data_IF_118287900275
#
_entry.id   IF_118287900275
#
_cell.length_a   1.000
_cell.length_b   1.000
_cell.length_c   1.000
_cell.angle_alpha   90.00
_cell.angle_beta   90.00
_cell.angle_gamma   90.00
#
_symmetry.space_group_name_H-M   'P 1'
#
loop_
_entity.id
_entity.type
_entity.pdbx_description
1 polymer ?
#
# COMPACT_ATOMS: atom_id res chain seq x y z
N UNK A 1 -23.06 17.41 9.18
CA UNK A 1 -21.79 17.37 8.74
C UNK A 1 -21.32 16.21 8.30
N UNK A 2 -20.69 16.33 6.62
CA UNK A 2 -20.18 15.28 5.82
C UNK A 2 -19.05 15.80 5.92
N UNK A 3 -18.00 14.63 5.57
CA UNK A 3 -16.48 14.70 5.04
C UNK A 3 -16.70 14.28 3.50
N UNK A 4 -16.07 14.60 3.06
CA UNK A 4 -15.07 13.90 1.57
C UNK A 4 -13.65 13.68 2.11
N UNK A 5 -13.28 12.37 1.73
CA UNK A 5 -12.07 11.59 1.39
C UNK A 5 -11.69 11.46 0.50
N UNK A 6 -10.89 12.41 -0.31
CA UNK A 6 -9.85 12.22 -1.04
C UNK A 6 -8.50 11.25 -0.89
N UNK A 7 -8.54 10.00 -1.59
CA UNK A 7 -7.18 9.62 -2.15
C UNK A 7 -6.94 9.27 -2.81
N UNK A 8 -5.71 9.27 -3.52
CA UNK A 8 -5.00 9.02 -4.84
C UNK A 8 -3.71 7.86 -4.39
N UNK A 9 -4.26 7.29 -6.15
CA UNK A 9 -2.93 6.14 -5.80
C UNK A 9 -2.04 6.84 -7.44
N UNK A 10 -0.56 6.48 -6.98
CA UNK A 10 0.51 6.79 -8.37
C UNK A 10 0.97 5.64 -7.75
N UNK A 11 1.33 4.84 -8.87
CA UNK A 11 2.03 3.71 -9.57
C UNK A 11 2.11 3.68 -10.92
N UNK A 12 3.76 3.28 -10.92
CA UNK A 12 4.11 3.00 -12.34
C UNK A 12 5.06 1.64 -11.87
N UNK A 13 4.58 0.75 -13.17
CA UNK A 13 5.16 -0.68 -13.15
C UNK A 13 6.92 -0.57 -13.75
N UNK A 14 7.64 -1.36 -13.49
CA UNK A 14 9.10 -1.20 -14.35
C UNK A 14 8.72 -2.31 -15.79
N UNK A 15 8.85 -1.40 -16.65
CA UNK A 15 8.39 -2.17 -17.62
C UNK A 15 9.59 -3.04 -18.49
N UNK A 16 9.29 -4.40 -19.20
CA UNK A 16 9.80 -5.16 -19.90
C UNK A 16 10.02 -4.99 -21.06
N UNK A 17 11.53 -4.77 -21.31
CA UNK A 17 12.09 -4.78 -22.74
C UNK A 17 11.30 -5.83 -23.87
N UNK A 18 11.25 -6.11 -25.10
CA UNK A 18 11.14 -6.92 -25.45
C UNK A 18 12.44 -8.37 -25.43
N UNK A 19 12.07 -9.02 -24.99
CA UNK A 19 12.71 -10.06 -24.20
C UNK A 19 12.86 -11.58 -25.20
N UNK A 20 13.65 -12.28 -25.81
CA UNK A 20 13.44 -13.20 -26.59
C UNK A 20 13.61 -14.43 -25.88
N UNK A 21 13.32 -15.35 -26.33
CA UNK A 21 13.80 -16.71 -26.58
C UNK A 21 14.74 -17.14 -26.08
N UNK A 22 15.92 -16.29 -27.11
CA UNK A 22 17.14 -16.63 -27.16
C UNK A 22 17.91 -15.50 -26.20
N UNK A 23 17.58 -14.99 -25.25
CA UNK A 23 18.51 -13.80 -24.56
C UNK A 23 17.89 -14.58 -23.35
N UNK A 24 17.35 -15.85 -23.07
CA UNK A 24 17.25 -16.77 -21.86
C UNK A 24 18.67 -17.49 -21.31
N UNK A 25 19.47 -17.07 -20.24
CA UNK A 25 20.60 -17.63 -19.91
C UNK A 25 21.95 -16.80 -20.69
N UNK A 26 21.63 -15.67 -21.06
CA UNK A 26 22.59 -15.08 -21.69
C UNK A 26 22.35 -13.46 -21.38
N UNK A 27 21.22 -13.18 -21.11
CA UNK A 27 20.83 -11.48 -20.53
C UNK A 27 20.19 -11.12 -19.51
N UNK A 28 20.78 -10.96 -18.44
CA UNK A 28 19.76 -11.11 -16.79
C UNK A 28 19.42 -9.57 -17.17
N UNK A 29 19.22 -8.52 -17.23
CA UNK A 29 18.66 -7.27 -17.75
C UNK A 29 17.55 -7.24 -18.58
N UNK A 30 15.93 -7.24 -17.25
CA UNK A 30 15.08 -7.14 -18.18
C UNK A 30 14.20 -5.91 -18.65
N UNK A 31 14.61 -4.67 -18.30
CA UNK A 31 13.89 -3.66 -18.11
C UNK A 31 14.21 -2.34 -19.35
N UNK A 32 13.18 -2.26 -19.90
CA UNK A 32 13.26 -0.77 -20.52
C UNK A 32 13.47 0.40 -19.92
N UNK A 33 14.74 0.90 -20.00
CA UNK A 33 15.23 2.17 -19.32
C UNK A 33 14.37 3.20 -19.50
N UNK A 34 14.95 3.08 -21.17
CA UNK A 34 14.40 4.64 -21.86
C UNK A 34 12.57 4.52 -22.22
N UNK A 35 11.79 3.47 -22.15
CA UNK A 35 10.55 3.62 -21.89
C UNK A 35 9.77 4.36 -20.76
N UNK A 36 10.92 3.35 -19.81
CA UNK A 36 10.39 3.89 -18.00
C UNK A 36 10.65 5.43 -17.95
N UNK A 37 11.68 5.75 -18.46
CA UNK A 37 12.23 7.24 -18.17
C UNK A 37 11.26 8.29 -18.92
N UNK A 38 10.81 7.81 -20.25
CA UNK A 38 9.90 8.67 -21.22
C UNK A 38 8.66 8.56 -20.20
N UNK A 39 8.20 7.85 -20.18
CA UNK A 39 6.61 7.66 -19.64
C UNK A 39 6.73 8.30 -18.13
N UNK A 40 7.54 7.83 -17.10
CA UNK A 40 7.30 8.57 -15.74
C UNK A 40 7.67 10.39 -15.69
N UNK A 41 8.71 10.42 -16.89
CA UNK A 41 9.12 11.82 -17.31
C UNK A 41 7.62 12.73 -18.16
N UNK A 42 7.08 12.08 -18.76
CA UNK A 42 5.53 12.92 -19.49
C UNK A 42 4.98 13.09 -18.71
N UNK A 43 4.20 12.25 -17.85
CA UNK A 43 3.41 11.89 -16.91
C UNK A 43 3.42 12.84 -15.85
N UNK A 44 4.90 13.31 -15.49
CA UNK A 44 5.56 13.88 -13.92
C UNK A 44 5.08 15.47 -14.61
N UNK A 45 5.36 15.59 -15.92
CA UNK A 45 5.13 17.06 -16.70
C UNK A 45 3.54 17.14 -16.97
N UNK A 46 3.07 16.17 -17.31
CA UNK A 46 1.88 16.56 -17.88
C UNK A 46 0.39 16.37 -16.09
N UNK A 47 0.82 15.39 -15.15
CA UNK A 47 -0.02 15.59 -14.73
C UNK A 47 0.80 15.56 -12.58
N UNK A 48 1.50 15.03 -12.51
CA UNK A 48 2.40 14.77 -10.93
C UNK A 48 2.77 15.99 -10.74
N UNK A 49 3.35 16.86 -11.64
CA UNK A 49 4.61 18.42 -10.79
C UNK A 49 2.59 19.46 -11.37
N UNK A 50 1.95 19.56 -11.95
CA UNK A 50 0.88 19.94 -11.77
C UNK A 50 -0.16 19.65 -11.13
N UNK A 51 -0.49 18.61 -10.65
CA UNK A 51 -1.65 18.69 -9.81
C UNK A 51 -0.49 18.69 -8.01
N UNK A 52 0.41 18.22 -7.86
CA UNK A 52 0.83 18.71 -6.99
C UNK A 52 1.23 19.95 -6.25
N UNK A 53 1.79 21.03 -7.49
CA UNK A 53 1.67 22.41 -6.80
C UNK A 53 -0.08 22.85 -6.69
N UNK A 54 -0.78 22.01 -7.22
CA UNK A 54 -1.93 22.88 -6.90
C UNK A 54 -2.63 22.16 -5.89
N UNK A 55 -2.27 21.14 -5.43
CA UNK A 55 -2.51 20.85 -4.04
C UNK A 55 -2.15 21.40 -2.58
N UNK A 56 -0.30 21.80 -3.21
CA UNK A 56 -0.32 22.91 -2.10
C UNK A 56 -0.59 24.31 -2.30
N UNK A 57 -0.90 24.49 -3.04
CA UNK A 57 -1.77 25.92 -3.32
C UNK A 57 -3.00 25.70 -2.78
N UNK A 58 -3.96 24.76 -2.91
CA UNK A 58 -5.21 24.75 -1.39
C UNK A 58 -4.98 24.13 -0.29
N UNK A 59 -3.44 23.97 -0.39
CA UNK A 59 -3.46 23.31 1.05
C UNK A 59 -3.24 25.49 1.92
N UNK A 60 -2.31 25.79 1.46
CA UNK A 60 -1.92 26.97 2.06
C UNK A 60 -2.74 28.18 1.87
N UNK A 61 -3.98 27.93 0.89
CA UNK A 61 -5.22 28.91 1.10
C UNK A 61 -5.75 28.07 1.98
N UNK A 62 -6.27 26.72 2.47
CA UNK A 62 -7.44 26.65 3.14
C UNK A 62 -6.50 26.08 4.38
N UNK A 63 -5.63 26.31 4.59
CA UNK A 63 -4.73 25.22 5.93
C UNK A 63 -5.35 23.76 6.24
N UNK A 64 -5.64 23.33 7.46
CA UNK A 64 -5.96 22.10 8.11
C UNK A 64 -7.32 22.06 7.23
N UNK A 65 -8.44 22.79 6.50
CA UNK A 65 -9.55 22.62 6.42
C UNK A 65 -9.57 21.28 4.83
N UNK A 66 -8.63 21.60 4.22
CA UNK A 66 -8.38 20.65 2.96
C UNK A 66 -7.45 19.66 3.30
N UNK A 67 -7.70 18.49 2.95
CA UNK A 67 -7.10 17.58 3.29
C UNK A 67 -6.78 16.20 2.13
N UNK A 68 -6.20 15.78 2.18
CA UNK A 68 -6.08 14.52 1.08
C UNK A 68 -5.05 13.25 2.07
N UNK A 69 -5.21 12.09 1.04
CA UNK A 69 -4.63 10.57 1.26
C UNK A 69 -3.67 10.77 0.10
N UNK A 70 -2.47 9.91 0.33
CA UNK A 70 -1.72 9.35 -1.25
C UNK A 70 -1.36 8.13 -0.79
N UNK A 71 -1.47 7.16 -1.94
CA UNK A 71 -0.64 5.62 -1.79
C UNK A 71 0.06 5.60 -3.15
N UNK A 72 1.25 5.48 -2.45
CA UNK A 72 2.60 5.32 -3.64
C UNK A 72 3.04 4.21 -3.33
N UNK A 73 3.29 3.84 -4.19
CA UNK A 73 3.67 1.71 -4.61
C UNK A 73 5.07 2.40 -4.07
N UNK A 74 5.99 1.38 -3.50
CA UNK A 74 7.53 1.13 -3.84
C UNK A 74 8.09 1.31 -5.12
N UNK A 75 7.83 0.73 -6.09
CA UNK A 75 7.70 0.39 -7.38
C UNK A 75 7.95 1.99 -7.98
N UNK A 76 7.04 2.95 -7.58
CA UNK A 76 6.99 4.04 -8.37
C UNK A 76 7.70 5.07 -7.45
N UNK A 77 7.90 4.73 -6.05
CA UNK A 77 8.73 5.77 -5.37
C UNK A 77 10.52 6.02 -6.11
N UNK A 78 10.67 4.25 -6.46
CA UNK A 78 12.32 3.77 -7.17
C UNK A 78 12.15 4.72 -8.43
N UNK A 79 11.09 4.79 -9.40
CA UNK A 79 10.82 5.43 -10.70
C UNK A 79 10.96 6.66 -10.53
N UNK A 80 10.45 7.14 -9.13
CA UNK A 80 10.27 8.73 -9.25
C UNK A 80 11.45 9.56 -8.47
N UNK A 81 12.41 8.17 -7.22
CA UNK A 81 13.82 8.77 -7.27
C UNK A 81 15.01 9.00 -8.29
N UNK A 82 14.38 7.76 -9.07
CA UNK A 82 15.76 8.07 -10.54
C UNK A 82 15.19 8.62 -11.85
N UNK A 83 13.98 8.93 -12.21
CA UNK A 83 14.22 9.41 -13.20
C UNK A 83 13.15 11.31 -13.02
N UNK A 84 12.95 11.53 -11.86
CA UNK A 84 12.21 12.18 -12.22
C UNK A 84 12.37 12.98 -10.22
N UNK A 85 13.41 12.72 -9.88
CA UNK A 85 13.55 13.16 -8.47
C UNK A 85 13.08 14.85 -7.67
N UNK A 86 12.93 15.91 -8.64
CA UNK A 86 11.71 17.02 -8.42
C UNK A 86 10.62 16.71 -7.88
N UNK A 87 9.82 15.99 -8.48
CA UNK A 87 8.95 15.19 -7.89
C UNK A 87 8.40 14.51 -6.33
N UNK A 88 9.38 13.92 -6.04
CA UNK A 88 9.47 13.47 -5.07
C UNK A 88 9.89 14.46 -3.59
N UNK A 89 10.56 15.39 -3.99
CA UNK A 89 10.76 16.90 -3.14
C UNK A 89 9.53 17.36 -3.41
N UNK A 90 8.17 17.30 -4.43
CA UNK A 90 6.78 17.93 -4.33
C UNK A 90 5.95 17.16 -2.86
N UNK A 91 6.07 15.84 -2.84
CA UNK A 91 5.86 14.56 -2.46
C UNK A 91 6.16 15.14 -0.68
N UNK A 92 7.39 15.30 -0.60
CA UNK A 92 8.08 15.65 0.70
C UNK A 92 7.61 16.93 0.73
N UNK A 93 7.37 18.02 0.48
CA UNK A 93 6.60 19.47 0.76
C UNK A 93 5.08 19.32 1.35
N UNK A 94 4.18 18.68 0.26
CA UNK A 94 3.02 17.93 0.20
C UNK A 94 3.15 16.94 2.04
N UNK A 95 4.10 16.29 1.98
CA UNK A 95 3.93 15.30 3.70
C UNK A 95 4.29 16.70 4.76
N UNK A 96 5.10 17.61 4.63
CA UNK A 96 5.53 18.44 5.85
C UNK A 96 4.42 19.86 5.51
N UNK A 97 3.16 19.95 5.29
CA UNK A 97 2.35 20.18 5.30
C UNK A 97 1.28 20.18 6.63
N UNK A 98 1.51 18.74 6.97
CA UNK A 98 0.83 17.61 7.81
C UNK A 98 -1.37 17.81 7.27
N UNK A 99 -1.46 18.41 6.26
CA UNK A 99 -2.49 18.10 5.36
C UNK A 99 -2.67 16.36 4.62
N UNK A 100 -1.01 15.95 4.63
CA UNK A 100 -1.33 14.70 3.44
C UNK A 100 -1.46 13.36 3.93
N UNK A 101 -2.00 12.74 4.17
CA UNK A 101 -2.01 11.30 4.66
C UNK A 101 -1.31 10.30 3.70
N UNK A 102 -0.05 9.34 3.99
CA UNK A 102 0.33 8.37 3.19
C UNK A 102 -0.60 7.34 3.49
N UNK A 103 -0.93 6.27 2.90
CA UNK A 103 -0.95 4.86 3.01
C UNK A 103 -0.25 3.92 3.02
N UNK A 104 -0.73 2.69 4.13
CA UNK A 104 0.26 1.65 3.31
C UNK A 104 -0.21 0.71 2.56
N UNK A 105 0.77 0.10 1.54
CA UNK A 105 0.30 -0.79 0.18
C UNK A 105 1.32 -1.82 0.26
N UNK A 106 1.50 -2.75 -0.96
CA UNK A 106 2.06 -3.72 -1.12
C UNK A 106 3.17 -2.96 -2.13
N UNK A 107 4.56 -3.15 -1.64
CA UNK A 107 5.78 -2.04 -1.93
C UNK A 107 6.17 -2.22 -3.74
N UNK A 108 5.43 -3.96 -3.78
CA UNK A 108 5.63 -4.06 -5.61
C UNK A 108 4.38 -3.72 -6.40
N UNK A 109 3.27 -3.38 -5.39
CA UNK A 109 2.05 -3.13 -5.96
C UNK A 109 1.54 -4.29 -6.69
N UNK A 110 1.54 -5.50 -5.75
CA UNK A 110 1.63 -7.00 -5.70
C UNK A 110 0.13 -7.65 -5.95
N UNK A 111 0.05 -9.13 -6.48
CA UNK A 111 -1.12 -10.07 -6.11
C UNK A 111 -0.41 -11.22 -4.89
N UNK A 112 0.09 -10.40 -4.19
CA UNK A 112 0.75 -11.43 -3.13
C UNK A 112 -0.16 -11.50 -1.80
N UNK A 113 -0.97 -11.08 -2.15
CA UNK A 113 -2.44 -10.84 -0.75
C UNK A 113 -3.09 -12.39 -1.18
N UNK A 114 -3.36 -12.50 -2.39
CA UNK A 114 -3.96 -13.48 -2.67
C UNK A 114 -2.89 -14.36 -3.00
N UNK A 115 -2.01 -14.42 -3.19
CA UNK A 115 -1.28 -16.11 -3.50
C UNK A 115 0.09 -16.00 -2.38
N UNK A 116 0.53 -15.08 -1.71
CA UNK A 116 1.46 -15.88 -0.74
C UNK A 116 1.85 -14.60 0.88
N UNK A 117 1.15 -15.21 2.10
CA UNK A 117 0.79 -14.23 2.88
C UNK A 117 2.09 -14.21 3.60
N UNK A 118 3.60 -14.77 3.46
CA UNK A 118 4.64 -14.21 4.06
C UNK A 118 5.03 -12.88 3.04
N UNK A 119 4.82 -12.98 1.60
CA UNK A 119 5.45 -11.79 0.48
C UNK A 119 4.23 -10.81 0.81
N UNK A 120 2.97 -10.71 1.39
CA UNK A 120 2.64 -9.63 1.47
C UNK A 120 3.26 -9.21 2.42
N UNK A 121 3.50 -9.67 3.83
CA UNK A 121 3.70 -9.06 5.04
C UNK A 121 5.12 -8.83 4.95
N UNK A 122 5.44 -8.96 4.26
CA UNK A 122 6.86 -8.81 3.82
C UNK A 122 6.99 -6.91 2.78
N UNK A 123 6.38 -7.19 2.14
CA UNK A 123 6.36 -6.24 1.10
C UNK A 123 5.67 -5.06 1.84
N UNK A 124 4.28 -5.17 2.65
CA UNK A 124 3.88 -4.37 3.52
C UNK A 124 4.67 -3.04 4.43
N UNK A 125 5.63 -4.39 5.21
CA UNK A 125 6.57 -4.11 6.10
C UNK A 125 7.70 -2.73 5.13
N UNK A 126 8.33 -3.74 4.71
CA UNK A 126 9.22 -2.66 3.32
C UNK A 126 8.50 -1.52 2.82
N UNK A 127 7.31 -1.67 2.17
CA UNK A 127 6.72 -0.31 2.28
C UNK A 127 6.23 0.80 3.14
N UNK A 128 6.04 0.65 4.34
CA UNK A 128 5.95 1.10 5.67
C UNK A 128 6.89 1.60 6.42
N UNK A 129 8.10 1.22 6.23
CA UNK A 129 9.82 1.42 6.62
C UNK A 129 10.08 2.85 5.12
N UNK A 130 10.14 2.54 4.37
CA UNK A 130 10.37 3.38 2.71
C UNK A 130 9.28 4.51 3.02
N UNK A 131 8.11 4.97 3.37
CA UNK A 131 7.38 6.00 3.48
C UNK A 131 7.77 6.28 4.96
N UNK A 132 8.19 5.94 5.92
CA UNK A 132 8.74 6.33 7.05
C UNK A 132 9.79 7.29 6.89
N UNK A 133 10.54 6.50 6.37
CA UNK A 133 12.06 7.44 5.89
C UNK A 133 12.01 8.41 5.19
N UNK A 134 11.23 8.59 3.65
CA UNK A 134 10.90 9.47 2.93
C UNK A 134 10.22 10.70 3.21
N UNK A 135 9.20 10.26 4.35
CA UNK A 135 8.30 11.65 4.88
C UNK A 135 7.93 11.77 6.49
N UNK A 136 8.19 10.50 7.16
CA UNK A 136 8.18 10.92 8.33
C UNK A 136 7.01 10.61 9.14
N UNK A 137 5.89 9.76 8.00
CA UNK A 137 5.01 8.95 9.13
C UNK A 137 4.48 8.11 8.99
N UNK A 138 3.97 7.26 10.10
CA UNK A 138 3.69 5.97 10.56
C UNK A 138 2.24 5.68 9.84
N UNK A 139 2.62 4.75 8.60
CA UNK A 139 1.05 4.33 7.81
C UNK A 139 -0.35 3.92 9.00
N UNK A 140 -1.34 4.68 8.89
CA UNK A 140 -2.63 4.16 9.85
C UNK A 140 -3.82 3.02 9.14
N UNK A 141 -3.56 3.70 7.81
CA UNK A 141 -4.83 2.95 6.89
C UNK A 141 -4.15 2.51 5.60
N UNK A 142 -5.10 1.19 5.15
CA UNK A 142 -4.27 0.15 4.24
C UNK A 142 -5.28 0.17 3.18
N UNK A 143 -4.59 0.08 2.32
CA UNK A 143 -4.92 0.01 0.47
C UNK A 143 -4.59 -0.56 -0.10
N UNK A 144 -4.83 -1.97 -0.40
CA UNK A 144 -4.41 -2.49 -1.03
C UNK A 144 -4.32 -2.90 -2.73
N UNK A 145 -3.49 -3.26 -3.20
CA UNK A 145 -3.26 -3.49 -4.61
C UNK A 145 -4.32 -3.62 -5.65
N UNK A 146 -5.04 -2.63 -6.45
CA UNK A 146 -6.01 -2.57 -7.10
C UNK A 146 -7.13 -2.82 -6.50
N UNK A 147 -7.64 -2.56 -5.08
CA UNK A 147 -8.29 -2.57 -4.20
C UNK A 147 -9.19 -3.70 -3.58
N UNK A 148 -8.21 -4.75 -4.34
CA UNK A 148 -8.69 -6.62 -4.01
C UNK A 148 -8.73 -6.31 -2.27
N UNK A 149 -9.97 -6.90 -1.98
CA UNK A 149 -10.36 -7.26 -0.64
C UNK A 149 -11.13 -8.46 -0.49
N UNK A 150 -10.68 -8.97 0.20
CA UNK A 150 -11.86 -10.13 0.86
C UNK A 150 -11.79 -10.30 3.04
N UNK A 151 -12.51 -11.29 3.17
CA UNK A 151 -12.16 -11.39 5.08
C UNK A 151 -10.84 -11.75 5.25
N UNK A 152 -10.19 -12.70 4.55
CA UNK A 152 -8.92 -13.54 4.63
C UNK A 152 -7.84 -12.52 4.80
N UNK A 153 -7.92 -10.89 3.68
CA UNK A 153 -7.07 -9.98 3.61
C UNK A 153 -7.14 -9.07 4.84
N UNK A 154 -8.83 -8.61 5.56
CA UNK A 154 -8.92 -8.32 6.45
C UNK A 154 -8.30 -8.70 7.68
N UNK A 155 -7.75 -10.41 7.95
CA UNK A 155 -7.21 -10.70 9.26
C UNK A 155 -5.27 -10.26 8.96
N UNK A 156 -5.04 -10.41 7.93
CA UNK A 156 -4.04 -9.62 7.46
C UNK A 156 -3.74 -8.67 7.80
N UNK A 157 -4.37 -7.68 7.17
CA UNK A 157 -3.98 -5.94 7.77
C UNK A 157 -4.56 -6.19 9.32
N UNK A 158 -4.91 -6.33 10.00
CA UNK A 158 -5.73 -6.91 11.40
C UNK A 158 -3.95 -6.85 12.14
N UNK A 159 -3.55 -8.09 11.39
CA UNK A 159 -2.53 -8.44 12.18
C UNK A 159 -1.02 -7.75 12.29
N UNK A 160 -1.32 -6.71 11.02
CA UNK A 160 0.14 -5.69 11.23
C UNK A 160 -0.60 -4.24 11.92
N UNK A 161 -1.33 -4.81 12.65
CA UNK A 161 -1.89 -3.54 13.40
C UNK A 161 -2.32 -1.90 13.18
N UNK A 162 -2.77 -2.51 11.50
CA UNK A 162 -3.29 -1.24 10.93
C UNK A 162 -5.31 -1.29 11.52
N UNK A 163 -5.36 0.23 11.10
CA UNK A 163 -6.65 0.37 11.60
C UNK A 163 -7.72 0.28 11.32
N UNK A 164 -7.67 0.22 9.81
CA UNK A 164 -8.47 0.88 8.62
C UNK A 164 -7.94 0.28 7.19
N UNK A 165 -9.20 0.26 6.37
CA UNK A 165 -8.79 -0.63 4.76
C UNK A 165 -9.86 0.49 4.01
N UNK A 166 -9.33 0.52 2.90
CA UNK A 166 -10.01 1.33 1.66
C UNK A 166 -9.96 0.42 0.91
N UNK A 167 -11.35 0.09 0.28
CA UNK A 167 -11.67 -0.91 -0.94
C UNK A 167 -13.17 -0.04 -1.41
N UNK A 168 -13.20 -1.18 -2.44
CA UNK A 168 -14.64 -0.70 -3.19
C UNK A 168 -15.73 -0.58 -2.45
N UNK A 169 -16.59 -0.17 -3.18
CA UNK A 169 -17.97 -0.55 -2.99
C UNK A 169 -19.15 -0.91 -3.81
N UNK A 170 -18.78 -2.51 -4.10
CA UNK A 170 -19.24 -3.36 -4.87
C UNK A 170 -20.94 -3.44 -4.36
N UNK A 171 -21.56 -3.22 -5.07
CA UNK A 171 -23.10 -3.33 -5.35
C UNK A 171 -23.51 -5.11 -4.53
N UNK A 172 -23.22 -5.94 -4.61
CA UNK A 172 -23.23 -7.09 -4.75
C UNK A 172 -23.17 -7.78 -3.47
N UNK A 173 -21.91 -6.82 -2.88
CA UNK A 173 -21.21 -6.76 -1.81
C UNK A 173 -22.62 -6.22 -0.64
N UNK A 174 -22.70 -4.89 -1.23
CA UNK A 174 -23.00 -3.95 -0.48
C UNK A 174 -25.02 -3.88 -0.43
N UNK A 175 -25.30 -4.62 -1.09
CA UNK A 175 -26.61 -4.77 -1.52
C UNK A 175 -27.66 -3.57 -1.94
N UNK A 176 -28.38 -3.27 -0.51
CA UNK A 176 -29.50 -2.10 -0.35
C UNK A 176 -28.66 -1.09 0.47
N UNK A 177 -26.91 -1.48 1.16
CA UNK A 177 -26.53 -0.35 1.39
C UNK A 177 -25.80 0.49 1.06
N UNK A 178 -25.23 1.89 1.48
CA UNK A 178 -24.47 2.73 0.67
C UNK A 178 -23.24 2.98 1.21
N UNK A 179 -22.24 3.34 0.56
CA UNK A 179 -21.06 3.03 0.33
C UNK A 179 -20.49 4.32 1.42
N UNK A 180 -21.22 5.33 2.08
CA UNK A 180 -20.98 6.58 2.55
C UNK A 180 -21.55 6.26 3.72
N UNK A 181 -21.09 5.27 4.41
CA UNK A 181 -20.61 5.29 6.26
C UNK A 181 -19.45 4.42 5.93
N UNK A 182 -19.05 4.25 7.47
CA UNK A 182 -17.84 3.91 8.10
C UNK A 182 -18.56 2.22 8.48
N UNK A 183 -17.50 1.05 8.04
CA UNK A 183 -18.58 -0.12 8.28
C UNK A 183 -17.14 -0.75 8.84
N UNK A 184 -17.23 -1.88 9.53
CA UNK A 184 -16.66 -2.67 10.39
C UNK A 184 -15.94 -4.10 9.20
N UNK A 185 -15.23 -4.65 9.38
CA UNK A 185 -14.98 -6.08 8.99
C UNK A 185 -15.89 -7.67 9.55
N UNK A 186 -16.67 -7.97 9.00
CA UNK A 186 -16.87 -9.58 9.92
C UNK A 186 -15.61 -10.08 10.47
N UNK A 187 -14.55 -10.28 9.39
CA UNK A 187 -13.58 -11.54 10.13
C UNK A 187 -12.64 -10.47 10.96
N UNK A 188 -12.55 -9.40 11.11
CA UNK A 188 -11.98 -8.38 11.76
C UNK A 188 -12.37 -7.53 12.70
N UNK A 189 -13.70 -7.51 13.75
CA UNK A 189 -14.06 -5.97 13.68
C UNK A 189 -13.64 -5.01 14.45
N UNK A 190 -12.57 -4.81 14.78
CA UNK A 190 -11.49 -3.94 15.39
C UNK A 190 -11.16 -3.19 14.02
N UNK A 191 -11.28 -4.05 12.41
CA UNK A 191 -10.73 -3.07 11.28
C UNK A 191 -11.85 -2.30 10.34
N UNK A 192 -11.84 -1.14 10.12
CA UNK A 192 -12.65 -0.05 9.78
C UNK A 192 -12.25 -0.07 8.43
N UNK A 193 -13.99 -0.04 8.00
CA UNK A 193 -13.48 -0.21 6.18
C UNK A 193 -13.85 1.26 5.75
N UNK A 194 -13.92 1.59 5.01
CA UNK A 194 -13.65 2.84 3.65
C UNK A 194 -14.18 2.48 2.52
N UNK A 195 -15.20 2.80 2.15
CA UNK A 195 -15.78 2.16 0.78
C UNK A 195 -15.82 3.49 -0.22
N UNK A 196 -15.15 2.98 -1.33
CA UNK A 196 -15.27 4.18 -2.36
C UNK A 196 -16.60 4.29 -2.99
N UNK A 197 -16.96 5.33 -3.33
CA UNK A 197 -18.10 5.86 -3.68
C UNK A 197 -17.77 5.59 -5.24
N UNK A 198 -18.21 4.89 -6.22
CA UNK A 198 -17.86 4.92 -7.33
C UNK A 198 -18.60 5.84 -8.16
N UNK A 199 -19.78 6.28 -7.88
CA UNK A 199 -20.64 7.43 -9.08
C UNK A 199 -19.59 8.57 -9.13
N UNK A 200 -19.44 9.11 -7.55
CA UNK A 200 -18.80 10.34 -7.29
C UNK A 200 -17.44 10.28 -7.92
N UNK A 201 -16.96 9.51 -7.28
CA UNK A 201 -15.52 9.11 -8.58
C UNK A 201 -14.89 9.35 -9.54
N UNK A 202 -15.94 8.31 -10.40
CA UNK A 202 -16.36 8.18 -11.86
C UNK A 202 -16.85 9.59 -12.44
N UNK A 203 -17.94 10.60 -11.58
CA UNK A 203 -17.99 11.98 -12.12
C UNK A 203 -16.45 12.86 -12.52
N UNK A 204 -15.99 12.41 -11.27
CA UNK A 204 -14.27 13.55 -11.54
C UNK A 204 -13.73 12.72 -12.30
N UNK A 205 -13.64 10.92 -12.75
CA UNK A 205 -11.95 10.44 -13.22
C UNK A 205 -12.40 10.26 -14.82
N UNK A 206 -13.29 10.14 -14.81
CA UNK A 206 -14.05 9.25 -16.14
C UNK A 206 -14.98 10.10 -16.94
N UNK A 207 -15.58 10.64 -16.11
CA UNK A 207 -17.15 11.97 -16.78
C UNK A 207 -16.61 13.18 -16.80
N UNK A 208 -15.67 13.81 -16.04
CA UNK A 208 -15.91 15.25 -16.04
C UNK A 208 -15.65 15.84 -17.73
N UNK A 209 -14.48 15.41 -18.55
CA UNK A 209 -13.98 16.40 -19.68
C UNK A 209 -15.26 15.86 -20.97
N UNK A 210 -16.13 15.04 -20.59
CA UNK A 210 -17.43 15.03 -21.81
C UNK A 210 -18.71 15.15 -21.13
N UNK A 211 -18.71 15.69 -19.67
CA UNK A 211 -19.79 16.19 -18.86
C UNK A 211 -19.57 17.06 -17.61
N UNK A 212 -18.72 18.02 -17.85
CA UNK A 212 -18.12 18.79 -16.21
C UNK A 212 -19.43 18.99 -15.39
N UNK A 213 -19.14 18.74 -14.19
CA UNK A 213 -19.47 19.52 -12.97
C UNK A 213 -19.03 20.83 -12.69
N UNK A 214 -19.55 21.51 -12.18
CA UNK A 214 -18.87 22.60 -11.50
C UNK A 214 -18.67 22.62 -10.28
N UNK A 215 -17.84 23.06 -9.47
CA UNK A 215 -17.20 22.43 -8.06
C UNK A 215 -18.85 22.71 -7.10
N UNK A 216 -19.46 23.93 -7.68
CA UNK A 216 -20.53 24.22 -6.63
C UNK A 216 -21.61 23.28 -6.90
N UNK A 217 -21.84 22.30 -7.66
CA UNK A 217 -23.22 21.35 -8.19
C UNK A 217 -22.61 20.49 -7.79
N UNK A 218 -21.26 19.91 -7.70
CA UNK A 218 -20.36 18.76 -7.15
C UNK A 218 -20.57 18.52 -5.50
N UNK A 219 -20.74 19.99 -5.14
CA UNK A 219 -20.62 20.03 -2.95
C UNK A 219 -22.07 19.80 -2.90
N UNK A 220 -22.92 20.46 -4.15
CA UNK A 220 -24.21 20.43 -3.94
C UNK A 220 -25.29 19.13 -3.83
N UNK A 221 -24.60 18.30 -4.57
CA UNK A 221 -24.94 16.81 -4.65
C UNK A 221 -24.54 16.22 -3.25
N UNK A 222 -23.53 16.35 -2.64
CA UNK A 222 -22.98 15.67 -1.79
C UNK A 222 -23.44 16.09 -0.42
N UNK A 223 -23.82 17.22 -0.64
CA UNK A 223 -24.45 17.85 0.90
C UNK A 223 -26.06 17.39 0.78
N UNK A 224 -26.64 16.99 -0.18
CA UNK A 224 -28.04 16.59 -0.72
C UNK A 224 -28.07 15.20 -0.57
N UNK A 225 -27.15 14.47 0.14
CA UNK A 225 -26.85 12.88 0.57
C UNK A 225 -28.17 12.59 1.30
N UNK A 226 -28.59 11.63 2.04
CA UNK A 226 -29.13 11.12 3.74
C UNK A 226 -28.28 12.00 4.55
N UNK A 227 -28.86 12.72 5.66
CA UNK A 227 -28.59 13.35 6.68
C UNK A 227 -27.40 12.33 7.14
N UNK A 228 -28.11 11.10 7.43
CA UNK A 228 -27.08 9.63 8.43
C UNK A 228 -25.91 9.18 7.36
N UNK A 229 -25.74 9.77 6.26
CA UNK A 229 -24.98 9.66 5.23
C UNK A 229 -23.81 10.42 5.44
N UNK A 230 -22.76 9.85 6.38
CA UNK A 230 -21.91 10.87 6.91
C UNK A 230 -20.13 10.86 5.41
N UNK A 231 -20.14 10.01 5.00
CA UNK A 231 -18.58 10.52 4.54
C UNK A 231 -18.98 10.23 2.85
N UNK A 232 -18.22 10.40 2.16
CA UNK A 232 -17.82 10.48 0.55
C UNK A 232 -16.61 10.03 0.20
N UNK A 233 -16.20 8.68 0.01
CA UNK A 233 -14.80 8.16 -0.01
C UNK A 233 -14.47 8.10 -1.78
N UNK A 234 -13.62 9.22 -2.54
CA UNK A 234 -12.97 9.58 -3.94
C UNK A 234 -12.09 8.98 -3.82
N UNK A 235 -11.45 7.63 -4.18
CA UNK A 235 -10.67 7.20 -5.42
C UNK A 235 -10.22 7.22 -6.44
N UNK A 236 -9.44 7.89 -6.66
CA UNK A 236 -8.40 7.59 -8.28
C UNK A 236 -7.31 8.11 -8.48
N UNK A 237 -6.71 7.37 -9.43
CA UNK A 237 -5.34 7.49 -9.83
C UNK A 237 -5.10 8.81 -9.75
N UNK A 238 -3.52 9.18 -9.60
CA UNK A 238 -3.51 11.03 -9.53
C UNK A 238 -2.70 11.46 -10.78
N UNK A 239 -3.05 10.03 -11.97
CA UNK A 239 -2.64 10.44 -13.58
C UNK A 239 -4.13 11.29 -13.89
N UNK A 240 -5.27 10.82 -13.31
CA UNK A 240 -6.83 11.70 -13.51
C UNK A 240 -6.33 13.04 -13.49
N UNK A 241 -5.52 13.58 -12.78
CA UNK A 241 -5.22 15.57 -12.65
C UNK A 241 -4.65 15.58 -13.83
N UNK A 242 -4.75 16.06 -14.50
CA UNK A 242 -3.86 16.84 -15.67
C UNK A 242 -3.43 15.47 -16.63
N UNK A 243 -3.44 14.45 -16.47
CA UNK A 243 -3.37 13.27 -17.39
C UNK A 243 -4.66 12.55 -18.37
N UNK A 244 -5.53 12.02 -17.53
CA UNK A 244 -6.60 11.48 -18.36
C UNK A 244 -7.85 12.75 -18.00
N UNK A 245 -7.56 13.52 -17.01
CA UNK A 245 -8.65 15.01 -17.75
C UNK A 245 -7.55 15.85 -17.61
N UNK A 246 -7.42 16.29 -18.36
CA UNK A 246 -6.24 17.26 -19.43
C UNK A 246 -6.66 18.42 -18.88
N UNK A 247 -5.69 19.37 -18.67
CA UNK A 247 -5.89 20.72 -18.35
C UNK A 247 -6.79 21.50 -18.75
N UNK A 248 -6.99 21.51 -19.79
CA UNK A 248 -7.57 22.20 -21.02
C UNK A 248 -9.59 22.02 -20.11
N UNK A 249 -9.71 21.11 -19.69
CA UNK A 249 -11.20 20.26 -19.28
C UNK A 249 -11.31 21.47 -18.11
N UNK A 250 -10.70 21.78 -17.85
CA UNK A 250 -10.84 22.74 -16.24
C UNK A 250 -10.59 22.05 -14.86
N UNK A 251 -10.43 21.07 -15.10
CA UNK A 251 -10.33 20.05 -13.82
C UNK A 251 -9.34 20.69 -12.73
N UNK A 252 -8.42 21.43 -12.88
CA UNK A 252 -7.42 21.69 -11.21
C UNK A 252 -8.63 23.48 -11.21
N UNK A 253 -9.25 24.04 -11.74
CA UNK A 253 -10.00 25.49 -11.63
C UNK A 253 -11.34 24.40 -10.63
N UNK A 254 -11.69 23.47 -11.20
CA UNK A 254 -12.90 22.68 -10.23
C UNK A 254 -12.53 22.50 -9.05
N UNK A 255 -10.87 21.48 -9.02
CA UNK A 255 -10.48 20.77 -7.84
C UNK A 255 -10.47 22.30 -6.72
N UNK A 256 -9.52 23.34 -7.39
CA UNK A 256 -9.14 24.97 -6.22
C UNK A 256 -10.75 25.58 -5.89
N UNK A 257 -11.82 25.38 -6.80
CA UNK A 257 -13.10 25.72 -5.91
C UNK A 257 -13.59 24.66 -4.58
N UNK A 258 -13.54 23.42 -4.79
CA UNK A 258 -14.25 22.86 -4.46
C UNK A 258 -14.36 22.97 -2.48
N UNK A 259 -12.66 23.79 -2.42
CA UNK A 259 -12.98 24.14 -0.58
C UNK A 259 -14.17 25.22 -0.02
N UNK A 260 -14.18 26.42 -0.97
CA UNK A 260 -14.73 27.32 -0.99
C UNK A 260 -16.48 26.97 -0.50
N UNK A 261 -16.86 25.88 -1.97
CA UNK A 261 -18.35 25.83 -1.53
C UNK A 261 -18.48 24.32 -0.71
N UNK A 262 -17.42 23.54 -0.36
CA UNK A 262 -17.70 22.96 1.12
C UNK A 262 -18.03 23.53 2.22
N UNK A 263 -16.79 24.48 2.64
CA UNK A 263 -17.47 25.65 3.57
C UNK A 263 -18.38 26.24 3.88
N UNK A 264 -19.56 26.32 2.32
CA UNK A 264 -20.44 27.19 3.00
C UNK A 264 -22.04 26.33 3.18
N UNK A 265 -21.23 24.34 2.66
CA UNK A 265 -22.43 23.70 2.88
C UNK A 265 -21.48 22.87 4.11
N UNK A 266 -20.73 23.03 5.06
CA UNK A 266 -20.72 22.39 6.18
C UNK A 266 -19.95 20.89 5.48
N UNK A 267 -19.74 20.49 4.54
CA UNK A 267 -18.73 19.68 4.18
C UNK A 267 -17.27 19.85 4.73
N UNK A 268 -16.69 18.56 4.94
CA UNK A 268 -15.25 18.80 5.43
C UNK A 268 -14.34 18.08 4.95
N UNK A 269 -12.99 18.20 4.62
CA UNK A 269 -12.25 17.31 3.74
C UNK A 269 -11.27 16.79 4.76
N UNK A 270 -11.60 15.29 5.00
CA UNK A 270 -10.51 14.24 6.28
C UNK A 270 -10.49 13.27 5.39
N UNK A 271 -9.03 12.86 6.26
CA UNK A 271 -7.72 11.67 5.82
C UNK A 271 -8.38 10.68 6.45
N UNK A 272 -8.70 9.74 5.87
CA UNK A 272 -9.15 8.08 6.33
C UNK A 272 -8.64 7.94 7.73
N UNK A 273 -7.37 8.39 8.48
CA UNK A 273 -7.67 8.32 9.89
C UNK A 273 -8.16 8.61 10.17
N UNK A 274 -8.71 10.33 10.17
CA UNK A 274 -9.47 11.46 10.97
C UNK A 274 -10.65 10.41 10.92
N UNK A 275 -11.17 10.08 9.66
CA UNK A 275 -12.40 9.06 9.49
C UNK A 275 -12.45 8.23 10.20
N UNK A 276 -11.88 7.28 10.41
CA UNK A 276 -12.19 5.90 11.41
C UNK A 276 -11.96 6.44 12.92
N UNK A 277 -11.47 7.33 13.13
CA UNK A 277 -11.38 8.05 14.54
C UNK A 277 -12.56 8.22 14.83
N UNK A 278 -13.29 9.38 14.03
CA UNK A 278 -14.34 10.29 14.32
C UNK A 278 -15.50 9.28 14.11
N UNK A 279 -15.61 8.63 12.84
CA UNK A 279 -16.83 7.77 12.86
C UNK A 279 -17.18 6.38 13.66
N UNK A 280 -17.92 5.72 14.24
CA UNK A 280 -18.41 4.72 14.00
C UNK A 280 -18.98 3.61 13.18
N UNK A 281 -18.40 2.23 13.15
CA UNK A 281 -18.93 1.80 12.16
C UNK A 281 -20.55 1.31 12.30
N UNK A 282 -21.12 1.93 10.89
CA UNK A 282 -22.85 1.32 11.08
C UNK A 282 -23.16 0.01 11.24
N UNK A 283 -22.61 -1.21 10.66
CA UNK A 283 -22.42 -2.43 10.52
C UNK A 283 -21.23 -2.90 9.80
N UNK A 284 -21.34 -4.30 10.04
CA UNK A 284 -20.33 -5.24 9.12
C UNK A 284 -20.61 -5.88 8.22
N UNK A 285 -19.57 -6.08 7.13
CA UNK A 285 -19.84 -6.19 6.33
C UNK A 285 -18.76 -7.73 6.04
N UNK A 286 -19.19 -9.11 5.53
CA UNK A 286 -18.33 -9.77 4.82
C UNK A 286 -18.27 -10.14 3.55
N UNK A 287 -16.97 -10.13 3.26
CA UNK A 287 -16.65 -10.20 1.85
C UNK A 287 -15.88 -11.32 1.38
N UNK A 288 -17.03 -13.08 1.03
CA UNK A 288 -16.24 -14.24 1.52
C UNK A 288 -15.30 -14.28 0.45
N UNK A 289 -15.28 -13.49 -0.64
CA UNK A 289 -14.41 -13.66 -2.05
C UNK A 289 -13.70 -12.51 -2.52
N UNK A 290 -12.39 -12.69 -3.26
CA UNK A 290 -11.86 -11.28 -3.59
C UNK A 290 -12.23 -10.36 -4.78
N UNK A 291 -12.84 -8.77 -4.04
CA UNK A 291 -13.53 -8.02 -5.01
C UNK A 291 -12.74 -6.78 -5.09
N UNK A 292 -12.76 -6.29 -6.46
CA UNK A 292 -11.64 -5.76 -7.01
C UNK A 292 -12.39 -4.26 -7.37
N UNK A 293 -11.70 -2.89 -7.81
CA UNK A 293 -12.57 -2.15 -8.35
C UNK A 293 -12.71 -2.23 -9.73
N UNK A 294 -12.55 -3.08 -10.38
CA UNK A 294 -12.05 -3.37 -12.05
C UNK A 294 -13.23 -4.19 -12.39
N UNK A 295 -14.00 -3.86 -13.30
CA UNK A 295 -15.20 -4.01 -14.48
C UNK A 295 -16.28 -3.80 -13.42
N UNK A 296 -17.56 -4.26 -13.99
CA UNK A 296 -18.54 -4.58 -13.96
C UNK A 296 -19.14 -5.76 -12.75
N UNK A 297 -18.16 -7.00 -12.89
CA UNK A 297 -17.93 -7.66 -12.42
C UNK A 297 -17.45 -7.31 -10.86
N UNK A 298 -16.59 -6.52 -10.42
CA UNK A 298 -15.97 -6.30 -9.13
C UNK A 298 -15.40 -7.49 -8.33
N UNK A 299 -14.50 -7.81 -9.64
CA UNK A 299 -13.52 -9.15 -9.06
C UNK A 299 -12.51 -9.22 -9.66
N UNK A 300 -11.72 -10.35 -9.26
CA UNK A 300 -10.38 -10.51 -9.43
C UNK A 300 -9.85 -10.94 -10.85
N UNK A 301 -10.47 -10.85 -12.44
CA UNK A 301 -10.28 -11.42 -13.69
C UNK A 301 -9.79 -10.54 -14.45
N UNK A 302 -9.71 -9.37 -14.07
CA UNK A 302 -8.53 -8.91 -14.68
C UNK A 302 -7.31 -9.01 -14.71
N UNK A 303 -6.92 -9.44 -13.68
CA UNK A 303 -5.30 -10.26 -13.11
C UNK A 303 -5.67 -11.95 -13.11
N UNK A 304 -6.04 -12.54 -12.92
CA UNK A 304 -6.48 -13.67 -12.91
C UNK A 304 -7.55 -14.45 -13.42
N UNK A 305 -8.22 -13.70 -14.23
CA UNK A 305 -9.45 -14.21 -15.06
C UNK A 305 -8.96 -15.43 -16.35
N UNK A 306 -8.31 -15.80 -16.94
CA UNK A 306 -7.81 -16.89 -17.85
C UNK A 306 -6.68 -17.48 -17.43
N UNK A 307 -6.24 -18.39 -18.02
CA UNK A 307 -5.16 -19.01 -17.89
C UNK A 307 -4.06 -19.02 -18.17
N UNK A 308 -3.15 -18.09 -18.79
CA UNK A 308 -2.24 -17.01 -18.95
C UNK A 308 -1.68 -16.34 -18.09
N UNK A 309 -2.73 -15.84 -17.38
CA UNK A 309 -2.72 -14.89 -16.16
C UNK A 309 -2.23 -15.65 -14.95
N UNK A 310 -3.10 -16.99 -14.83
CA UNK A 310 -2.86 -17.79 -13.54
C UNK A 310 -1.64 -18.81 -13.97
N UNK A 311 -1.10 -18.94 -15.23
CA UNK A 311 -0.31 -19.71 -15.30
C UNK A 311 1.17 -18.54 -14.52
N UNK A 312 1.23 -17.60 -15.46
CA UNK A 312 2.26 -16.72 -14.70
C UNK A 312 2.10 -16.36 -13.48
N UNK A 313 1.12 -16.05 -13.03
CA UNK A 313 1.34 -15.25 -11.22
C UNK A 313 1.31 -16.76 -10.37
N UNK A 314 1.40 -18.20 -10.85
CA UNK A 314 1.52 -19.13 -9.94
C UNK A 314 3.25 -19.74 -10.11
N UNK A 315 3.05 -19.77 -11.29
CA UNK A 315 4.71 -19.85 -11.74
C UNK A 315 5.93 -18.99 -10.81
N UNK A 316 5.80 -17.70 -11.09
CA UNK A 316 6.12 -16.28 -10.19
C UNK A 316 6.53 -16.99 -8.84
N UNK A 317 5.28 -16.98 -8.04
CA UNK A 317 5.21 -17.36 -6.50
C UNK A 317 5.58 -18.71 -6.09
N UNK A 318 5.57 -19.52 -6.86
CA UNK A 318 6.17 -20.80 -6.92
C UNK A 318 7.49 -20.87 -6.44
N UNK A 319 8.28 -19.73 -6.77
CA UNK A 319 9.56 -19.82 -5.95
C UNK A 319 9.83 -18.46 -4.97
N UNK A 320 8.79 -17.70 -4.51
CA UNK A 320 8.58 -17.44 -3.70
C UNK A 320 9.65 -17.34 -2.01
N UNK A 321 9.50 -18.77 -1.60
CA UNK A 321 10.28 -19.35 -0.52
C UNK A 321 11.76 -19.07 -0.83
N UNK A 322 12.38 -19.99 -1.97
CA UNK A 322 13.48 -19.55 -2.80
C UNK A 322 14.42 -17.96 -2.59
N UNK A 323 13.48 -17.34 -2.94
CA UNK A 323 13.75 -15.91 -3.35
C UNK A 323 13.67 -15.13 -1.72
N UNK A 324 13.22 -15.10 -0.90
CA UNK A 324 12.95 -14.62 0.31
C UNK A 324 14.70 -15.17 1.06
N UNK A 325 14.53 -16.57 1.06
CA UNK A 325 16.70 -17.31 1.58
C UNK A 325 17.25 -16.66 0.91
N UNK A 326 17.05 -15.88 -0.63
CA UNK A 326 18.35 -15.90 -1.51
C UNK A 326 18.63 -14.28 -0.82
N UNK A 327 20.08 -13.99 -0.51
CA UNK A 327 21.15 -12.87 -0.07
C UNK A 327 21.40 -12.34 -1.26
N UNK A 328 20.84 -12.37 -2.56
CA UNK A 328 21.21 -11.93 -3.83
C UNK A 328 20.50 -10.68 -3.89
N UNK A 329 21.07 -9.40 -4.00
CA UNK A 329 20.06 -8.42 -3.77
C UNK A 329 19.42 -7.85 -5.69
N UNK A 330 20.16 -8.37 -6.43
CA UNK A 330 19.32 -7.68 -7.73
C UNK A 330 18.54 -8.97 -8.23
N UNK A 331 18.62 -10.30 -7.85
CA UNK A 331 17.73 -11.03 -7.59
C UNK A 331 16.47 -10.74 -6.94
N UNK A 332 16.68 -9.78 -5.61
CA UNK A 332 15.39 -9.87 -4.74
C UNK A 332 14.52 -8.69 -5.72
N UNK A 333 15.41 -7.76 -6.19
CA UNK A 333 15.24 -6.41 -7.14
C UNK A 333 14.19 -6.63 -8.48
N UNK A 334 14.60 -7.69 -8.61
CA UNK A 334 13.68 -8.17 -9.81
C UNK A 334 12.33 -8.81 -9.76
N UNK A 335 12.56 -9.66 -8.68
CA UNK A 335 11.81 -10.45 -7.40
C UNK A 335 10.67 -9.21 -7.48
N UNK A 336 10.43 -7.79 -7.10
CA UNK A 336 9.39 -7.07 -6.91
C UNK A 336 8.92 -6.42 -7.49
N UNK A 337 10.14 -6.36 -9.25
CA UNK A 337 9.97 -5.62 -9.82
C UNK A 337 9.00 -6.63 -10.61
N UNK A 338 9.03 -8.25 -11.13
CA UNK A 338 8.45 -9.21 -11.89
C UNK A 338 6.70 -9.22 -11.08
N UNK A 339 6.78 -8.49 -9.66
CA UNK A 339 5.53 -8.95 -8.99
C UNK A 339 4.26 -7.92 -9.56
N UNK A 340 5.21 -6.78 -10.00
CA UNK A 340 3.61 -5.39 -10.32
C UNK A 340 2.14 -6.06 -10.94
N UNK A 341 1.57 -6.15 -10.33
CA UNK A 341 0.04 -6.28 -11.16
C UNK A 341 -0.27 -6.24 -12.34
N UNK A 342 0.33 -4.79 -13.18
CA UNK A 342 0.12 -4.55 -14.02
C UNK A 342 0.95 -5.81 -15.37
N UNK A 343 1.31 -6.62 -14.79
CA UNK A 343 2.46 -7.36 -15.78
C UNK A 343 1.12 -8.76 -15.90
N UNK A 344 0.32 -8.96 -15.19
CA UNK A 344 -0.95 -10.10 -15.37
C UNK A 344 -1.83 -9.01 -15.83
N UNK A 345 -2.06 -7.88 -15.69
CA UNK A 345 -3.00 -6.97 -16.23
C UNK A 345 -3.41 -7.18 -18.05
N UNK A 346 -2.28 -6.84 -18.58
CA UNK A 346 -1.30 -6.78 -19.71
C UNK A 346 -1.65 -8.38 -20.43
N UNK A 347 -1.72 -9.31 -19.68
CA UNK A 347 -1.93 -10.81 -20.22
C UNK A 347 -3.81 -10.90 -20.34
N UNK A 348 -4.69 -9.54 -19.74
CA UNK A 348 -6.19 -10.02 -19.43
C UNK A 348 -6.79 -9.90 -21.20
N UNK A 349 -7.85 -10.63 -21.36
CA UNK A 349 -8.13 -11.39 -22.55
C UNK A 349 -9.63 -10.38 -22.38
N UNK A 350 -10.13 -10.32 -21.50
CA UNK A 350 -11.44 -8.92 -21.58
C UNK A 350 -11.48 -8.08 -21.73
N UNK A 351 -12.97 -7.42 -22.90
CA UNK A 351 -13.11 -6.11 -22.50
C UNK A 351 -13.34 -5.73 -21.28
N UNK A 352 -12.56 -4.11 -20.81
CA UNK A 352 -12.52 -3.79 -19.94
C UNK A 352 -12.92 -2.30 -20.33
N UNK A 353 -14.32 -2.17 -19.68
CA UNK A 353 -14.66 -0.20 -19.85
C UNK A 353 -13.68 0.63 -18.33
N UNK A 354 -13.42 -0.20 -17.19
CA UNK A 354 -12.53 0.57 -16.20
C UNK A 354 -11.12 -0.07 -16.52
N UNK A 355 -10.34 -0.79 -17.33
CA UNK A 355 -9.37 -1.24 -17.24
C UNK A 355 -8.08 -0.59 -18.40
N UNK A 356 -8.95 0.30 -19.13
CA UNK A 356 -8.34 1.36 -20.00
C UNK A 356 -7.16 2.33 -19.66
N UNK A 357 -7.41 2.48 -18.33
CA UNK A 357 -5.91 3.54 -17.71
C UNK A 357 -4.70 2.21 -17.78
N UNK A 358 -4.66 0.87 -17.00
CA UNK A 358 -3.69 -0.01 -17.16
C UNK A 358 -3.01 -0.12 -19.01
N UNK A 359 -4.28 -0.39 -19.48
CA UNK A 359 -4.05 -0.81 -21.02
C UNK A 359 -3.00 0.45 -21.59
N UNK A 360 -3.61 1.42 -21.22
CA UNK A 360 -2.77 3.19 -21.72
C UNK A 360 -1.55 2.86 -22.07
N UNK A 361 -0.89 2.22 -20.76
CA UNK A 361 0.24 2.11 -20.41
C UNK A 361 0.79 0.80 -21.01
N UNK A 362 0.38 -0.22 -21.67
CA UNK A 362 0.72 -1.32 -22.11
C UNK A 362 1.92 -1.25 -22.95
N UNK A 363 3.11 -1.84 -23.08
CA UNK A 363 4.03 -1.77 -23.97
C UNK A 363 3.80 -2.78 -25.38
N UNK A 364 2.78 -3.86 -24.96
CA UNK A 364 2.12 -4.75 -25.92
C UNK A 364 1.26 -4.24 -26.95
N UNK A 365 1.27 -4.77 -28.16
CA UNK A 365 -0.17 -4.99 -28.98
C UNK A 365 -1.11 -5.76 -28.26
N UNK A 366 -1.00 -7.22 -27.81
CA UNK A 366 -1.87 -7.88 -27.41
C UNK A 366 -1.50 -8.92 -26.06
N UNK A 367 -2.21 -9.18 -25.03
CA UNK A 367 -2.10 -10.48 -24.43
C UNK A 367 -1.25 -11.57 -24.58
N UNK A 368 -1.19 -12.00 -25.64
CA UNK A 368 -0.11 -13.06 -25.77
C UNK A 368 1.15 -12.44 -26.21
N UNK A 369 1.30 -11.33 -26.74
CA UNK A 369 2.71 -10.70 -26.54
C UNK A 369 2.79 -10.20 -25.44
N UNK A 370 2.13 -10.16 -24.45
CA UNK A 370 2.59 -9.27 -23.05
C UNK A 370 3.12 -11.26 -22.43
N UNK A 371 1.93 -12.15 -22.08
CA UNK A 371 2.30 -13.34 -21.89
C UNK A 371 4.11 -13.71 -22.25
N UNK A 372 4.25 -13.78 -23.32
CA UNK A 372 5.16 -14.09 -24.43
C UNK A 372 6.29 -13.90 -23.53
N UNK A 373 6.52 -12.74 -23.91
CA UNK A 373 7.58 -11.86 -23.34
C UNK A 373 7.54 -12.00 -21.69
N UNK A 374 6.93 -11.92 -20.87
CA UNK A 374 6.40 -12.12 -19.54
C UNK A 374 7.22 -12.77 -18.86
N UNK A 375 6.89 -14.23 -19.80
CA UNK A 375 7.18 -15.90 -19.54
C UNK A 375 8.94 -16.16 -20.02
N UNK A 376 9.40 -15.49 -21.17
CA UNK A 376 10.83 -15.43 -21.52
C UNK A 376 11.20 -15.25 -20.01
N UNK A 377 10.99 -13.32 -19.76
CA UNK A 377 12.00 -13.47 -18.78
C UNK A 377 11.57 -14.05 -17.10
N UNK A 378 10.57 -14.43 -16.90
CA UNK A 378 10.49 -15.42 -16.08
C UNK A 378 11.51 -16.75 -16.24
N UNK A 379 11.57 -17.13 -17.20
CA UNK A 379 12.50 -18.13 -17.58
C UNK A 379 13.74 -17.87 -16.94
N UNK A 380 14.41 -16.78 -17.49
CA UNK A 380 15.98 -16.39 -17.16
C UNK A 380 15.63 -16.24 -15.63
N UNK A 381 14.48 -15.83 -14.94
CA UNK A 381 14.51 -14.98 -13.77
C UNK A 381 14.62 -16.58 -12.71
N UNK A 382 14.01 -17.87 -13.47
CA UNK A 382 14.10 -19.04 -12.82
C UNK A 382 15.41 -19.91 -12.71
N UNK A 383 16.28 -20.00 -13.89
CA UNK A 383 17.57 -19.92 -14.14
C UNK A 383 18.01 -19.94 -13.17
N UNK A 384 18.28 -18.25 -12.93
CA UNK A 384 19.06 -17.83 -11.86
C UNK A 384 18.71 -18.51 -10.42
N UNK A 385 17.12 -18.00 -10.01
CA UNK A 385 16.78 -18.66 -9.08
C UNK A 385 17.32 -20.46 -8.65
N UNK A 386 17.43 -20.85 -9.95
CA UNK A 386 17.64 -22.36 -9.47
C UNK A 386 19.54 -22.55 -9.59
N UNK A 387 19.90 -21.75 -10.04
CA UNK A 387 21.68 -21.50 -9.57
C UNK A 387 21.97 -21.54 -8.38
N UNK A 388 21.31 -20.71 -7.35
CA UNK A 388 21.52 -20.52 -6.44
C UNK A 388 21.11 -21.48 -5.54
N UNK A 389 20.14 -22.24 -5.66
CA UNK A 389 19.18 -23.10 -5.05
C UNK A 389 18.63 -24.50 -5.78
N UNK A 390 19.81 -25.33 -6.02
CA UNK A 390 19.95 -26.31 -6.65
C UNK A 390 18.92 -27.45 -6.15
N UNK A 391 17.61 -28.14 -7.40
CA UNK A 391 16.71 -28.58 -6.29
C UNK A 391 16.69 -30.14 -6.37
N UNK A 392 18.40 -30.38 -5.32
CA UNK A 392 18.71 -31.48 -4.78
C UNK A 392 19.00 -31.08 -3.23
N UNK A 393 17.60 -30.30 -2.63
CA UNK A 393 17.95 -30.23 -1.43
C UNK A 393 16.41 -31.29 -1.31
N UNK A 394 17.03 -32.55 -1.26
CA UNK A 394 15.74 -33.89 -0.21
C UNK A 394 16.17 -34.20 0.73
N UNK A 395 17.31 -32.85 1.44
CA UNK A 395 17.74 -33.44 2.79
C UNK A 395 16.92 -32.83 3.92
N UNK A 396 16.12 -33.76 4.80
CA UNK A 396 15.19 -32.90 5.92
C UNK A 396 16.27 -32.10 6.59
N UNK A 397 17.74 -32.09 6.90
CA UNK A 397 18.78 -31.61 8.30
C UNK A 397 19.06 -30.43 6.98
N UNK A 398 19.13 -30.58 5.83
CA UNK A 398 19.28 -28.96 5.04
C UNK A 398 18.21 -28.01 5.32
N UNK A 399 16.97 -28.40 4.88
CA UNK A 399 15.97 -28.24 5.09
C UNK A 399 15.86 -27.32 6.36
N UNK A 400 15.85 -27.83 7.35
CA UNK A 400 16.32 -27.43 8.90
C UNK A 400 17.15 -26.52 9.36
N UNK A 401 18.62 -26.41 8.68
CA UNK A 401 19.70 -25.90 8.72
C UNK A 401 19.47 -24.12 8.00
N UNK A 402 18.82 -24.57 7.12
CA UNK A 402 18.47 -23.20 5.99
C UNK A 402 16.96 -22.22 7.18
N UNK A 403 16.44 -23.03 7.63
CA UNK A 403 14.99 -22.77 8.49
C UNK A 403 15.92 -21.81 9.90
N UNK A 404 16.87 -22.84 9.95
CA UNK A 404 18.16 -21.81 11.40
C UNK A 404 18.50 -20.49 11.21
N UNK A 405 19.25 -20.76 9.76
CA UNK A 405 19.94 -19.93 9.07
C UNK A 405 19.15 -18.66 8.55
N UNK A 406 17.48 -18.83 8.07
CA UNK A 406 16.67 -17.75 7.84
C UNK A 406 16.49 -16.82 9.25
N UNK A 407 15.99 -17.72 10.72
CA UNK A 407 15.75 -16.91 11.64
C UNK A 407 16.72 -16.32 12.33
N UNK A 408 18.10 -16.81 12.25
CA UNK A 408 19.10 -15.96 12.55
C UNK A 408 19.68 -14.99 11.84
N UNK A 409 19.46 -14.77 10.65
CA UNK A 409 19.26 -13.66 9.67
C UNK A 409 18.42 -12.46 10.11
N UNK A 410 17.52 -13.48 10.50
CA UNK A 410 15.94 -12.19 10.92
C UNK A 410 16.06 -11.11 12.23
N UNK A 411 16.60 -12.36 13.01
CA UNK A 411 17.57 -12.40 14.50
C UNK A 411 18.32 -10.55 14.52
N UNK A 412 19.78 -11.21 13.46
CA UNK A 412 20.76 -10.29 13.32
C UNK A 412 20.09 -9.04 12.69
N UNK A 413 19.31 -8.91 11.77
CA UNK A 413 18.74 -7.54 11.33
C UNK A 413 18.08 -6.80 12.07
N UNK A 414 17.58 -7.68 12.56
CA UNK A 414 16.21 -6.79 13.98
C UNK A 414 17.51 -6.43 15.13
N UNK A 415 18.39 -6.84 15.08
CA UNK A 415 19.25 -6.65 16.54
C UNK A 415 20.64 -5.45 15.86
N UNK A 416 20.63 -5.27 14.44
CA UNK A 416 21.60 -4.22 13.43
C UNK A 416 20.56 -2.67 13.72
N UNK A 417 19.18 -3.31 13.31
CA UNK A 417 18.27 -2.01 13.66
C UNK A 417 18.03 -1.44 15.06
N UNK A 418 18.22 -2.04 16.02
CA UNK A 418 18.03 -1.55 17.16
C UNK A 418 19.60 -1.23 17.45
N UNK A 419 20.79 -1.64 17.02
CA UNK A 419 21.88 -0.92 17.54
C UNK A 419 22.05 0.35 16.70
N UNK A 420 21.21 0.68 15.32
CA UNK A 420 21.47 2.22 14.32
C UNK A 420 20.87 2.92 15.19
N UNK A 421 19.28 2.32 15.50
CA UNK A 421 18.21 2.98 16.86
C UNK A 421 18.90 4.04 18.31
N UNK A 422 19.96 3.12 18.25
CA UNK A 422 20.67 3.41 19.79
C UNK A 422 21.62 3.84 19.66
N UNK A 423 22.35 4.19 18.36
CA UNK A 423 23.51 5.14 18.04
C UNK A 423 22.97 6.14 17.68
N UNK A 424 21.92 6.46 17.08
CA UNK A 424 21.47 7.61 16.76
C UNK A 424 20.73 8.25 17.51
N UNK A 425 20.31 7.56 18.88
CA UNK A 425 19.87 8.44 20.32
C UNK A 425 21.04 8.82 20.77
N UNK A 426 21.88 8.34 20.91
CA UNK A 426 22.91 8.57 21.66
C UNK A 426 23.99 9.96 21.07
N UNK A 427 23.88 9.90 19.78
CA UNK A 427 24.46 11.14 18.96
C UNK A 427 23.08 12.14 19.20
N UNK A 428 22.36 12.13 19.43
CA UNK A 428 21.14 13.06 20.30
C UNK A 428 20.82 13.79 20.73
N UNK A 429 21.98 12.79 21.79
CA UNK A 429 22.15 13.34 23.48
C UNK A 429 23.36 13.94 23.94
N UNK A 430 24.11 13.70 22.57
CA UNK A 430 25.78 14.55 22.40
C UNK A 430 25.31 16.15 22.10
N UNK A 431 24.45 16.33 21.32
CA UNK A 431 24.38 17.79 20.69
C UNK A 431 23.62 18.49 21.74
N UNK A 432 22.97 18.44 22.96
CA UNK A 432 22.64 19.26 23.54
C UNK A 432 23.51 20.11 24.93
N UNK A 433 23.81 21.44 24.52
CA UNK A 433 24.64 22.09 25.55
C UNK A 433 24.16 22.11 26.84
N UNK A 434 25.04 21.29 27.71
CA UNK A 434 25.32 22.10 28.99
C UNK A 434 24.96 22.65 29.73
N UNK A 435 23.66 22.89 30.64
CA UNK A 435 23.66 23.92 31.47
C UNK A 435 24.35 23.70 32.98
N UNK A 436 25.18 25.09 33.36
CA UNK A 436 26.09 24.88 34.59
C UNK A 436 25.21 24.61 35.72
N UNK A 437 25.91 23.71 35.62
CA UNK A 437 25.46 22.88 36.89
C UNK A 437 25.96 23.60 38.70
N UNK A 438 25.24 24.08 39.33
CA UNK A 438 25.51 24.80 40.49
C UNK A 438 26.01 23.50 42.04
N UNK A 439 27.01 23.40 41.98
CA UNK A 439 27.47 22.69 43.31
C UNK A 439 26.93 22.25 44.79
N UNK A 440 26.45 21.12 45.30
CA UNK A 440 25.86 20.37 45.96
C UNK A 440 26.78 20.50 47.27
N UNK A 441 26.23 21.16 48.52
CA UNK A 441 27.10 21.26 49.93
C UNK A 441 26.95 19.58 50.53
N UNK A 442 27.93 19.22 51.11
CA UNK A 442 28.03 17.52 51.93
C UNK A 442 26.88 17.70 53.05
N UNK A 443 26.19 16.25 52.28
CA UNK A 443 25.42 15.65 53.39
C UNK A 443 26.12 14.48 54.22
N UNK A 444 25.56 14.12 55.51
CA UNK A 444 26.71 12.93 56.32
C UNK A 444 26.62 11.53 56.44
N UNK A 445 27.44 11.12 56.65
CA UNK A 445 27.42 9.49 56.60
C UNK A 445 26.09 8.63 57.74
N UNK A 446 26.04 7.91 57.03
CA UNK A 446 25.24 6.51 57.70
C UNK A 446 25.59 5.12 57.52
N UNK A 447 26.49 4.57 58.46
CA UNK A 447 27.17 3.57 58.42
C UNK A 447 26.13 2.18 58.07
N UNK A 448 26.56 0.84 57.98
CA UNK A 448 26.17 -0.22 57.26
C UNK A 448 25.37 -1.27 58.06
N UNK A 449 24.21 -2.11 57.18
CA UNK A 449 23.23 -2.56 57.90
C UNK A 449 23.44 -4.00 57.09
N UNK A 450 23.53 -4.80 57.72
CA UNK A 450 23.83 -6.63 57.47
C UNK A 450 23.13 -7.26 56.45
N UNK A 451 23.41 -8.32 55.68
CA UNK A 451 22.58 -9.26 54.62
C UNK A 451 21.95 -10.27 55.81
N UNK A 452 20.66 -10.57 54.86
CA UNK A 452 19.99 -12.02 55.35
C UNK A 452 19.93 -13.03 53.79
N UNK A 453 20.41 -13.95 53.93
CA UNK A 453 20.15 -14.79 52.89
C UNK A 453 18.89 -15.92 52.75
N UNK A 454 18.45 -16.17 51.89
CA UNK A 454 17.21 -16.66 51.31
C UNK A 454 16.33 -17.50 52.55
N UNK A 455 15.13 -17.85 52.23
CA UNK A 455 14.39 -19.08 52.49
C UNK A 455 13.43 -20.28 51.17
N UNK A 456 13.86 -20.61 50.90
CA UNK A 456 13.24 -21.97 50.28
C UNK A 456 11.93 -22.41 51.15
N UNK A 457 10.44 -22.92 50.01
CA UNK A 457 9.62 -23.64 50.08
C UNK A 457 9.22 -23.62 49.09
N UNK A 458 9.51 -24.71 48.17
CA UNK A 458 8.73 -26.40 48.89
C UNK A 458 7.54 -26.43 47.79
N UNK A 459 7.40 -27.55 46.91
CA UNK A 459 6.91 -27.96 46.11
C UNK A 459 5.42 -28.63 46.89
N UNK A 460 4.11 -28.37 46.07
CA UNK A 460 3.30 -29.44 46.45
C UNK A 460 2.36 -29.83 45.20
N UNK A 461 3.09 -31.08 44.31
CA UNK A 461 1.73 -31.56 43.63
C UNK A 461 0.52 -32.03 43.69
N UNK A 462 -0.61 -31.97 43.06
CA UNK A 462 -1.68 -32.87 43.13
C UNK A 462 -2.47 -32.85 41.65
N UNK A 463 -2.46 -34.62 41.39
CA UNK A 463 -3.40 -34.82 40.00
C UNK A 463 -4.27 -35.58 40.39
N UNK A 464 -5.05 -36.17 39.40
CA UNK A 464 -6.52 -35.44 38.80
C UNK A 464 -7.41 -36.60 39.42
N UNK A 465 -8.45 -36.18 39.12
CA UNK A 465 -10.08 -37.12 39.25
C UNK A 465 -11.03 -37.02 38.06
N UNK A 466 -10.95 -37.56 37.37
CA UNK A 466 -12.25 -38.25 35.90
C UNK A 466 -13.02 -38.33 36.94
N UNK A 467 -14.07 -38.14 36.45
CA UNK A 467 -15.22 -39.16 36.07
C UNK A 467 -16.83 -38.89 35.42
N UNK A 468 -16.98 -39.02 34.36
CA UNK A 468 -18.45 -39.36 33.93
C UNK A 468 -19.78 -39.02 34.39
N UNK A 469 -20.22 -38.67 32.69
CA UNK A 469 -21.06 -38.87 32.29
C UNK A 469 -22.43 -39.05 32.20
N UNK A 470 -23.44 -38.62 31.82
CA UNK A 470 -25.03 -39.69 31.22
C UNK A 470 -25.78 -37.73 31.58
N UNK A 471 -26.45 -37.01 30.47
CA UNK A 471 -27.55 -37.44 29.89
C UNK A 471 -27.37 -36.49 28.71
#
# INVERSE_FOLDING_TARGET
MKAICFYFQIHQPFRLKNYRFFDIGNDHYYYDDFVNDDIITRIAQTSYMPAANTLLEMIKENGKKFKIALSVSGLALEQIEQYVPEFLDKLKELAATGCVEFLSETYAHSLASLKDSEEFFAQVKEHDEKIFQLFGQKTKVFRNTELIYDDEIACYISSLGLKGAITEGAKHILGWKSPNYVYASAASPKLKLLLKNTKFTEDIAFRFGTNPLTADKYIDMVAALPQDEQIVNLFMNFEVLGGLQSRETGIFEFLKALPRFAAEKDVQFMTPSEIINKFKPVSEISVPYPMSWSDEARDTSAWLGNILQNEAVDKLYSEAERVRMSNNRILKLDWYRLQASDHFFYMCTKHHNDGEVHAHFSPYENAYGAFTNYMNVLSDFLVRVKEQFPESIENEELNSLLTTIRNQSGEIEALNREVELLRNNIVSDEESPAKPVEAPAPAPEKKPAEKKAPAKKACKKDAPKAEKAEK
#
